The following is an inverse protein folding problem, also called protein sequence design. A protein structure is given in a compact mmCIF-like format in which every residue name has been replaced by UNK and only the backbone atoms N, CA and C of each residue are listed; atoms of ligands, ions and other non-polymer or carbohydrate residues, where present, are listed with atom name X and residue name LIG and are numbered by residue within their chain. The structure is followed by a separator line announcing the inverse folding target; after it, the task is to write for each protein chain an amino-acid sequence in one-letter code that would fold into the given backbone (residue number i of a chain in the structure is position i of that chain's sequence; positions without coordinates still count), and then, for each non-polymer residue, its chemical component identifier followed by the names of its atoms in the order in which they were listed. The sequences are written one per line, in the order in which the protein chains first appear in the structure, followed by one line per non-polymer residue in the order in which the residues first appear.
data_IF_788862415156
#
_entry.id   IF_788862415156
#
_cell.length_a   1.000
_cell.length_b   1.000
_cell.length_c   1.000
_cell.angle_alpha   90.00
_cell.angle_beta   90.00
_cell.angle_gamma   90.00
#
_symmetry.space_group_name_H-M   'P 1'
#
loop_
_entity.id
_entity.type
_entity.pdbx_description
1 polymer ?
#
# COMPACT_ATOMS: atom_id res chain seq x y z
N UNK A 1 10.60 -2.94 -14.80
CA UNK A 1 10.98 -2.19 -13.83
C UNK A 1 9.93 -2.35 -12.60
N UNK A 2 10.89 -2.00 -11.22
CA UNK A 2 10.18 -1.98 -10.19
C UNK A 2 10.06 -0.03 -10.05
N UNK A 3 8.96 -0.19 -10.18
CA UNK A 3 8.69 1.79 -9.38
C UNK A 3 9.48 2.00 -7.89
N UNK A 4 9.28 3.33 -7.98
CA UNK A 4 9.94 3.76 -6.52
C UNK A 4 8.91 3.48 -5.08
N UNK A 5 7.33 3.57 -5.45
CA UNK A 5 6.14 2.15 -4.57
C UNK A 5 6.79 1.28 -3.96
N UNK A 6 6.63 0.40 -5.23
CA UNK A 6 6.86 -1.15 -5.07
C UNK A 6 8.19 -0.71 -4.37
N UNK A 7 9.68 -0.46 -5.09
CA UNK A 7 10.62 -0.57 -3.47
C UNK A 7 10.61 -0.59 -2.28
N UNK A 8 9.68 0.84 -2.26
CA UNK A 8 9.37 1.62 -1.00
C UNK A 8 8.97 0.47 -0.36
N UNK A 9 7.59 -0.01 -0.87
CA UNK A 9 6.99 -1.12 0.38
C UNK A 9 7.44 -2.47 0.69
N UNK A 10 8.17 -3.15 -0.18
CA UNK A 10 9.22 -4.23 -0.08
C UNK A 10 10.28 -3.87 0.82
N UNK A 11 11.09 -2.50 1.16
CA UNK A 11 11.83 -2.08 1.99
C UNK A 11 11.53 -2.38 3.46
N UNK A 12 10.30 -1.50 3.12
CA UNK A 12 9.13 -1.28 4.39
C UNK A 12 8.73 -2.89 4.91
N UNK A 13 8.65 -3.77 4.96
CA UNK A 13 8.19 -5.45 5.12
C UNK A 13 7.16 -5.91 4.45
N UNK A 14 6.66 -5.23 3.30
CA UNK A 14 5.91 -5.33 2.84
C UNK A 14 5.84 -6.47 1.42
N UNK A 15 5.29 -7.77 1.66
CA UNK A 15 5.12 -8.39 0.56
C UNK A 15 4.17 -8.18 -0.78
N UNK A 16 4.41 -8.21 -1.80
CA UNK A 16 3.88 -8.15 -3.06
C UNK A 16 3.28 -9.47 -3.49
N UNK A 17 1.82 -9.76 -3.40
CA UNK A 17 1.04 -10.89 -3.32
C UNK A 17 0.58 -11.11 -5.00
N UNK A 18 0.02 -9.57 -5.53
CA UNK A 18 -0.20 -9.85 -7.15
C UNK A 18 0.16 -8.04 -7.83
N UNK A 19 0.46 -7.76 -8.94
CA UNK A 19 0.91 -7.03 -9.77
C UNK A 19 0.71 -5.30 -9.30
N UNK A 20 -0.71 -5.35 -8.38
CA UNK A 20 -0.99 -4.37 -7.82
C UNK A 20 -1.21 -4.27 -6.42
N UNK A 21 -1.30 -5.33 -5.58
CA UNK A 21 -2.03 -5.74 -3.89
C UNK A 21 -0.33 -6.09 -3.28
N UNK A 22 -0.06 -5.29 -1.89
CA UNK A 22 0.87 -5.42 -1.11
C UNK A 22 0.55 -6.10 0.03
N UNK A 23 1.00 -6.91 1.01
CA UNK A 23 0.06 -7.47 2.28
C UNK A 23 1.32 -7.26 3.39
N UNK A 24 1.51 -6.95 4.26
CA UNK A 24 2.04 -6.78 5.51
C UNK A 24 1.50 -7.48 6.46
N UNK A 25 2.17 -8.73 7.18
CA UNK A 25 1.47 -9.54 7.91
C UNK A 25 2.04 -8.91 9.44
N UNK A 26 1.59 -7.76 10.15
CA UNK A 26 1.99 -7.74 11.67
C UNK A 26 0.85 -8.23 12.25
N UNK A 27 0.74 -7.69 13.34
CA UNK A 27 -0.76 -7.67 14.94
C UNK A 27 -1.73 -8.28 14.09
N UNK A 28 -2.22 -7.01 13.05
CA UNK A 28 -3.08 -6.75 12.07
C UNK A 28 -2.67 -6.80 10.96
N UNK A 29 -3.97 -8.14 9.85
CA UNK A 29 -3.41 -8.08 8.51
C UNK A 29 -4.10 -6.55 7.97
N UNK A 30 -2.40 -5.78 6.90
CA UNK A 30 -2.73 -5.28 6.28
C UNK A 30 -2.56 -5.19 4.58
N UNK A 31 -3.84 -4.96 4.01
CA UNK A 31 -3.55 -5.02 2.88
C UNK A 31 -3.39 -3.60 1.70
N UNK A 32 -2.89 -3.70 1.03
CA UNK A 32 -2.85 -2.12 -0.10
C UNK A 32 -2.83 -2.64 -1.41
N UNK A 33 -3.76 -1.93 -2.27
CA UNK A 33 -4.21 -2.03 -3.58
C UNK A 33 -4.12 -0.77 -4.32
N UNK A 34 -3.36 -1.04 -5.39
CA UNK A 34 -3.22 0.16 -6.16
C UNK A 34 -3.94 -0.07 -7.28
N UNK A 35 -4.87 0.89 -8.09
CA UNK A 35 -6.01 0.90 -9.20
C UNK A 35 -4.47 1.32 -10.41
N UNK A 36 -4.81 1.68 -11.70
CA UNK A 36 -4.41 1.86 -12.77
C UNK A 36 -4.77 3.32 -12.43
N UNK A 37 -5.67 4.10 -12.15
CA UNK A 37 -5.96 5.63 -12.11
C UNK A 37 -4.69 6.02 -10.86
N UNK A 38 -3.78 5.53 -10.14
CA UNK A 38 -3.02 5.74 -9.23
C UNK A 38 -3.60 5.92 -7.82
N UNK A 39 -4.73 5.68 -7.57
CA UNK A 39 -5.74 5.44 -6.07
C UNK A 39 -5.59 4.39 -5.87
N UNK A 40 -5.25 4.35 -4.40
CA UNK A 40 -4.87 3.08 -3.31
C UNK A 40 -6.07 3.43 -2.23
N UNK A 41 -5.94 1.80 -2.41
CA UNK A 41 -7.44 1.41 -0.89
C UNK A 41 -6.70 0.73 0.31
N UNK A 42 -6.68 0.86 1.09
CA UNK A 42 -5.69 0.25 2.56
C UNK A 42 -7.21 -0.19 3.18
N UNK A 43 -6.77 -1.81 2.97
CA UNK A 43 -7.47 -2.50 4.17
C UNK A 43 -7.20 -2.85 5.42
N UNK A 44 -7.66 -2.95 6.69
CA UNK A 44 -7.00 -4.05 7.78
C UNK A 44 -8.33 -4.45 8.24
N UNK A 45 -7.46 -6.19 8.37
CA UNK A 45 -8.93 -7.20 8.84
C UNK A 45 -9.85 -7.07 7.79
N UNK A 46 -9.81 -7.28 6.37
CA UNK A 46 -10.61 -6.91 5.48
C UNK A 46 -11.73 -5.52 5.56
N UNK A 47 -11.30 -4.77 6.55
CA UNK A 47 -11.78 -3.03 6.59
C UNK A 47 -11.32 -2.50 6.05
N UNK A 48 -12.10 -1.92 4.85
CA UNK A 48 -11.74 -0.54 4.40
C UNK A 48 -11.10 0.70 5.28
N UNK A 49 -10.01 0.87 5.44
CA UNK A 49 -9.81 2.57 6.42
C UNK A 49 -9.09 3.69 5.26
N UNK A 50 -8.54 3.43 4.85
CA UNK A 50 -8.07 4.58 3.78
C UNK A 50 -8.20 4.44 2.31
N UNK A 51 -8.62 5.20 1.41
CA UNK A 51 -8.98 5.30 -0.10
C UNK A 51 -8.82 6.63 -0.53
N UNK A 52 -7.27 6.57 -1.25
CA UNK A 52 -6.36 8.28 -1.73
C UNK A 52 -5.81 8.50 -2.86
N UNK A 53 -6.14 9.11 -3.22
CA UNK A 53 -5.20 9.75 -5.12
C UNK A 53 -3.48 9.92 -4.76
N UNK A 54 -2.94 8.62 -5.39
CA UNK A 54 -1.27 9.43 -5.43
C UNK A 54 -1.21 10.46 -5.94
N UNK A 55 -0.59 11.13 -5.96
CA UNK A 55 0.55 11.97 -6.47
C UNK A 55 1.94 12.25 -6.98
N UNK A 56 2.01 11.26 -5.51
CA UNK A 56 3.78 11.36 -5.50
C UNK A 56 4.11 10.57 -4.16
N UNK A 57 5.29 9.37 -4.36
CA UNK A 57 5.61 8.90 -2.98
C UNK A 57 5.73 9.31 -1.54
N UNK A 58 5.51 10.57 -1.12
CA UNK A 58 5.18 11.12 -0.26
C UNK A 58 3.63 10.84 0.31
N UNK A 59 2.71 11.10 -0.42
CA UNK A 59 1.45 10.66 -0.35
C UNK A 59 0.89 9.14 0.39
N UNK A 60 2.16 8.52 -0.02
CA UNK A 60 2.48 6.92 0.28
C UNK A 60 2.71 6.36 1.61
N UNK A 61 3.73 7.42 1.66
CA UNK A 61 4.30 7.72 3.22
C UNK A 61 3.23 8.35 4.37
N UNK A 62 2.86 9.24 3.89
CA UNK A 62 1.88 9.55 4.81
C UNK A 62 0.57 8.21 4.71
N UNK A 63 -0.02 7.87 3.82
CA UNK A 63 -0.90 6.69 4.13
C UNK A 63 -0.41 5.70 4.80
N UNK A 64 0.75 5.03 5.04
CA UNK A 64 1.47 4.12 5.86
C UNK A 64 1.65 4.46 7.49
N UNK A 65 1.76 5.70 7.48
CA UNK A 65 2.03 6.54 8.82
C UNK A 65 0.45 6.18 9.70
N UNK A 66 -0.30 5.79 9.03
CA UNK A 66 -1.17 5.92 9.89
C UNK A 66 -1.76 4.36 9.56
N UNK A 67 -1.35 3.89 9.49
CA UNK A 67 -2.05 2.45 9.32
C UNK A 67 -0.80 1.65 10.76
#
# INVERSE_FOLDING_TARGET
MKNSFTEYLIKNGWKEINAMTFQQEESQKAEIFFSSSNQIEVYIDSKLIIEKYLLNLEDLKEVLNEI
#
